data_IF_820137962242
#
_entry.id   IF_820137962242
#
_cell.length_a   1.000
_cell.length_b   1.000
_cell.length_c   1.000
_cell.angle_alpha   90.00
_cell.angle_beta   90.00
_cell.angle_gamma   90.00
#
_symmetry.space_group_name_H-M   'P 1'
#
loop_
_entity.id
_entity.type
_entity.pdbx_description
1 polymer ?
#
# COMPACT_ATOMS: atom_id res chain seq x y z
N UNK A 1 -13.06 12.76 32.03
CA UNK A 1 -12.75 13.55 31.30
C UNK A 1 -12.05 13.41 30.25
N UNK A 2 -11.87 13.31 28.57
CA UNK A 2 -11.57 13.27 28.06
C UNK A 2 -10.86 14.95 27.57
N UNK A 3 -9.32 14.67 27.56
CA UNK A 3 -8.57 15.38 27.36
C UNK A 3 -8.91 16.31 25.83
N UNK A 4 -8.69 15.11 24.99
CA UNK A 4 -8.90 15.31 23.21
C UNK A 4 -10.38 16.04 23.06
N UNK A 5 -11.30 15.66 23.60
CA UNK A 5 -12.39 16.77 23.68
C UNK A 5 -12.64 17.68 23.44
N UNK A 6 -11.83 18.64 24.41
CA UNK A 6 -11.71 20.35 24.05
C UNK A 6 -10.83 20.60 22.91
N UNK A 7 -10.02 19.92 21.95
CA UNK A 7 -9.36 19.67 20.97
C UNK A 7 -10.42 20.18 19.79
N UNK A 8 -9.97 20.95 18.45
CA UNK A 8 -10.94 20.88 17.38
C UNK A 8 -10.67 19.69 16.55
N UNK A 9 -11.53 19.29 15.51
CA UNK A 9 -11.25 17.81 14.96
C UNK A 9 -10.07 18.04 14.24
N UNK A 10 -9.56 18.94 14.06
CA UNK A 10 -8.22 18.97 12.76
C UNK A 10 -7.10 19.23 13.51
N UNK A 11 -6.91 19.49 14.84
CA UNK A 11 -5.76 19.21 15.67
C UNK A 11 -6.19 18.08 16.15
N UNK A 12 -7.00 16.88 16.37
CA UNK A 12 -6.86 16.00 16.78
C UNK A 12 -6.83 14.67 15.55
N UNK A 13 -7.17 15.08 14.60
CA UNK A 13 -6.24 14.77 12.78
C UNK A 13 -4.86 14.74 12.78
N UNK A 14 -4.35 15.96 13.05
CA UNK A 14 -2.78 16.30 13.03
C UNK A 14 -1.74 15.27 14.01
N UNK A 15 -2.63 15.46 14.97
CA UNK A 15 -2.22 14.34 16.40
C UNK A 15 -2.45 12.97 15.37
N UNK A 16 -2.63 12.42 15.00
CA UNK A 16 -2.93 10.97 14.15
C UNK A 16 -2.05 10.95 13.31
N UNK A 17 -1.69 11.56 12.06
CA UNK A 17 -0.96 11.90 11.35
C UNK A 17 0.15 11.72 11.69
N UNK A 18 0.82 12.41 12.57
CA UNK A 18 2.14 12.60 13.25
C UNK A 18 3.10 11.85 14.21
N UNK A 19 1.91 11.13 14.76
CA UNK A 19 2.19 10.12 15.48
C UNK A 19 2.92 8.98 14.57
N UNK A 20 2.55 8.78 13.49
CA UNK A 20 2.87 7.73 12.29
C UNK A 20 3.11 6.24 12.69
N UNK A 21 3.31 5.71 14.10
CA UNK A 21 3.92 4.30 14.54
C UNK A 21 1.93 3.72 14.65
N UNK A 22 1.81 2.95 13.96
CA UNK A 22 0.40 2.09 14.62
C UNK A 22 0.36 1.65 16.18
N UNK A 23 1.36 1.19 17.12
CA UNK A 23 1.49 0.98 18.26
C UNK A 23 0.64 2.30 19.30
N UNK A 24 1.34 3.54 18.68
CA UNK A 24 1.30 4.50 19.61
C UNK A 24 -0.30 5.22 19.41
N UNK A 25 -0.98 4.73 17.71
CA UNK A 25 -1.79 5.63 17.95
C UNK A 25 -3.08 4.40 18.30
N UNK A 26 -3.10 3.17 18.50
CA UNK A 26 -3.85 1.98 19.43
C UNK A 26 -3.85 2.31 21.07
N UNK A 27 -2.59 2.97 21.55
CA UNK A 27 -2.64 3.77 22.97
C UNK A 27 -3.20 4.85 23.00
N UNK A 28 -3.07 5.56 21.57
CA UNK A 28 -4.02 6.66 22.01
C UNK A 28 -5.29 6.67 21.93
N UNK A 29 -5.51 5.81 20.97
CA UNK A 29 -7.40 5.39 20.95
C UNK A 29 -7.61 4.84 22.23
N UNK A 30 -7.66 3.73 23.05
CA UNK A 30 -7.31 3.34 24.22
C UNK A 30 -7.68 4.47 24.87
N UNK A 31 -6.60 4.77 25.63
CA UNK A 31 -6.81 6.15 26.16
C UNK A 31 -7.98 7.03 26.32
N UNK A 32 -8.41 7.25 25.03
CA UNK A 32 -9.39 8.65 24.14
C UNK A 32 -10.78 8.00 23.86
N UNK A 33 -11.68 7.82 24.23
CA UNK A 33 -12.82 7.79 23.09
C UNK A 33 -13.14 8.58 22.07
N UNK A 34 -12.64 10.31 22.40
CA UNK A 34 -12.81 11.20 21.56
C UNK A 34 -11.56 10.99 20.26
N UNK A 35 -10.63 10.49 20.68
CA UNK A 35 -9.19 10.08 19.47
C UNK A 35 -9.90 8.70 18.69
N UNK A 36 -10.83 7.96 19.45
CA UNK A 36 -11.32 6.80 18.80
C UNK A 36 -12.23 6.89 17.47
N UNK A 37 -13.24 7.77 18.66
CA UNK A 37 -14.19 8.41 17.51
C UNK A 37 -13.64 9.17 16.10
N UNK A 38 -13.05 9.67 16.37
CA UNK A 38 -12.06 10.81 15.49
C UNK A 38 -11.10 9.97 14.48
N UNK A 39 -10.42 8.26 14.99
CA UNK A 39 -9.71 8.22 13.76
C UNK A 39 -10.66 6.98 13.12
N UNK A 40 -12.16 6.63 13.83
CA UNK A 40 -12.83 5.92 13.01
C UNK A 40 -13.20 6.42 11.62
N UNK A 41 -14.03 8.20 12.12
CA UNK A 41 -14.69 8.83 10.89
C UNK A 41 -13.44 8.65 9.79
N UNK A 42 -12.26 9.25 10.12
CA UNK A 42 -11.32 10.16 9.50
C UNK A 42 -10.14 9.17 9.07
N UNK A 43 -10.55 7.96 8.78
CA UNK A 43 -9.59 6.20 8.95
C UNK A 43 -8.75 6.46 7.34
N UNK A 44 -9.51 6.91 6.23
CA UNK A 44 -9.05 7.11 5.37
C UNK A 44 -8.42 8.65 4.77
N UNK A 45 -8.76 9.81 5.27
CA UNK A 45 -8.04 10.78 5.39
C UNK A 45 -7.20 10.86 5.47
N UNK A 46 -6.57 10.59 7.12
CA UNK A 46 -5.17 10.38 7.89
C UNK A 46 -4.46 9.30 7.02
N UNK A 47 -4.99 8.26 6.55
CA UNK A 47 -3.95 7.42 5.61
C UNK A 47 -3.63 8.17 4.16
N UNK A 48 -4.43 8.91 3.89
CA UNK A 48 -4.88 9.74 2.65
C UNK A 48 -3.54 10.58 2.21
N UNK A 49 -3.64 11.41 3.65
CA UNK A 49 -2.99 12.33 4.12
C UNK A 49 -1.37 12.15 4.18
N UNK A 50 -1.05 11.07 5.10
CA UNK A 50 -0.09 9.86 5.11
C UNK A 50 0.78 9.75 3.96
N UNK A 51 -0.10 9.04 3.08
CA UNK A 51 0.91 8.59 1.48
C UNK A 51 1.06 9.80 0.34
N UNK A 52 0.43 11.03 0.85
CA UNK A 52 0.54 12.45 -0.09
C UNK A 52 1.79 12.59 0.37
N UNK A 53 2.05 12.32 1.50
CA UNK A 53 3.36 12.75 2.30
C UNK A 53 4.66 11.85 2.02
N UNK A 54 4.43 10.80 1.80
CA UNK A 54 5.40 9.70 1.51
C UNK A 54 5.58 9.91 0.25
N UNK A 55 4.49 9.87 -0.77
CA UNK A 55 4.49 10.31 -2.36
C UNK A 55 5.08 12.03 -2.50
N UNK A 56 5.14 12.32 -1.79
CA UNK A 56 5.33 14.19 -2.24
C UNK A 56 6.30 14.18 -3.00
N UNK A 57 7.81 13.09 -3.52
CA UNK A 57 8.75 13.32 -4.65
C UNK A 57 8.18 13.00 -5.73
N UNK A 58 7.13 12.22 -5.58
CA UNK A 58 6.55 11.86 -6.77
C UNK A 58 5.61 12.83 -8.28
N UNK A 59 6.45 13.21 -8.88
CA UNK A 59 5.99 14.29 -9.78
C UNK A 59 4.68 13.92 -10.81
N UNK A 60 4.56 12.33 -11.07
CA UNK A 60 3.75 11.93 -11.97
C UNK A 60 2.57 11.69 -11.23
N UNK A 61 2.52 11.85 -9.85
CA UNK A 61 1.60 11.10 -8.74
C UNK A 61 1.28 9.66 -9.21
N UNK A 62 1.81 9.15 -10.06
CA UNK A 62 1.72 7.35 -10.26
C UNK A 62 1.71 6.99 -8.84
N UNK A 63 2.67 6.69 -8.04
CA UNK A 63 2.66 6.14 -6.92
C UNK A 63 1.61 6.61 -5.66
N UNK A 64 1.25 7.81 -5.81
CA UNK A 64 0.08 7.76 -4.99
C UNK A 64 -1.04 7.06 -5.51
N UNK A 65 -1.66 7.48 -6.73
CA UNK A 65 -2.76 6.76 -7.58
C UNK A 65 -2.87 5.12 -7.35
N UNK A 66 -1.34 4.24 -7.43
CA UNK A 66 -1.14 3.15 -7.03
C UNK A 66 -1.41 2.62 -5.79
N UNK A 67 -0.64 3.94 -4.81
CA UNK A 67 -0.93 2.88 -2.94
C UNK A 67 -2.32 3.13 -2.41
N UNK A 68 -2.93 4.49 -3.01
CA UNK A 68 -4.52 4.64 -3.03
C UNK A 68 -5.22 2.74 -3.54
N UNK A 69 -5.14 2.46 -4.76
CA UNK A 69 -5.11 1.04 -5.62
C UNK A 69 -4.79 0.19 -4.96
N UNK A 70 -4.36 -0.10 -3.96
CA UNK A 70 -3.24 -1.20 -3.14
C UNK A 70 -4.59 -1.10 -1.99
N UNK A 71 -4.48 -0.22 -1.02
CA UNK A 71 -5.44 0.03 0.03
C UNK A 71 -7.00 -0.05 -0.26
N UNK A 72 -7.82 0.55 -1.41
CA UNK A 72 -8.94 -0.05 -2.26
C UNK A 72 -8.89 -1.61 -2.26
N UNK A 73 -7.96 -2.40 -2.91
CA UNK A 73 -7.82 -3.77 -3.13
C UNK A 73 -8.08 -4.68 -1.77
N UNK A 74 -7.36 -4.27 -0.69
CA UNK A 74 -7.08 -4.62 0.32
C UNK A 74 -8.18 -4.24 1.82
N UNK A 75 -8.59 -3.54 1.16
CA UNK A 75 -10.31 -3.40 1.84
C UNK A 75 -11.29 -4.02 1.41
N UNK A 76 -11.39 -4.64 0.04
CA UNK A 76 -11.85 -5.81 -0.75
C UNK A 76 -11.82 -6.94 -0.15
N UNK A 77 -10.94 -7.48 0.07
CA UNK A 77 -9.92 -8.46 0.04
C UNK A 77 -9.12 -8.65 1.23
N UNK A 78 -9.78 -9.12 2.28
CA UNK A 78 -8.66 -9.04 3.47
C UNK A 78 -8.16 -9.98 3.95
N UNK A 79 -8.18 -11.02 2.60
CA UNK A 79 -7.61 -12.60 2.89
C UNK A 79 -6.26 -12.37 1.34
N UNK A 80 -5.61 -11.52 1.60
CA UNK A 80 -4.91 -11.37 0.59
C UNK A 80 -3.70 -10.62 0.88
N UNK A 81 -3.47 -10.68 1.70
CA UNK A 81 -1.88 -10.11 2.22
C UNK A 81 -1.34 -10.89 2.48
N UNK A 82 0.39 -11.53 2.22
CA UNK A 82 0.98 -12.80 2.44
C UNK A 82 1.75 -12.09 3.97
N UNK A 83 1.21 -12.53 4.97
CA UNK A 83 1.96 -12.12 6.33
C UNK A 83 3.21 -12.54 5.88
N UNK A 84 3.97 -11.40 6.34
CA UNK A 84 5.53 -11.01 6.39
C UNK A 84 6.17 -12.57 7.70
N UNK A 85 5.56 -14.02 6.96
CA UNK A 85 6.16 -14.97 7.89
C UNK A 85 6.32 -16.22 7.09
N UNK A 86 5.48 -16.01 5.91
CA UNK A 86 5.99 -17.23 4.45
C UNK A 86 7.35 -17.06 4.06
N UNK A 87 8.27 -17.47 4.89
CA UNK A 87 9.43 -17.83 4.33
C UNK A 87 9.39 -18.78 3.69
N UNK A 88 9.14 -18.69 2.32
CA UNK A 88 9.28 -19.73 1.24
C UNK A 88 10.43 -20.21 1.53
N UNK A 89 11.08 -21.46 2.11
CA UNK A 89 11.88 -21.67 1.89
C UNK A 89 13.28 -21.72 0.43
N UNK A 90 14.08 -21.73 0.91
CA UNK A 90 15.00 -21.27 -0.41
C UNK A 90 14.53 -22.61 -1.38
N UNK A 91 14.22 -22.21 -2.77
CA UNK A 91 14.36 -23.65 -3.50
C UNK A 91 15.34 -24.02 -3.75
N UNK A 92 15.52 -25.33 -3.72
CA UNK A 92 17.20 -26.00 -3.96
C UNK A 92 17.59 -26.28 -5.20
N UNK A 93 18.41 -25.74 -5.10
CA UNK A 93 19.44 -26.92 -5.88
C UNK A 93 18.90 -27.19 -7.33
N UNK A 94 18.13 -27.57 -7.31
CA UNK A 94 17.43 -29.00 -7.99
C UNK A 94 16.44 -29.14 -9.08
N UNK A 95 15.95 -27.40 -8.89
CA UNK A 95 14.31 -27.55 -9.05
C UNK A 95 14.17 -26.66 -10.58
N UNK A 96 15.43 -26.11 -10.96
CA UNK A 96 15.38 -24.97 -12.24
C UNK A 96 15.64 -26.17 -13.16
N UNK A 97 15.42 -27.34 -13.22
CA UNK A 97 15.64 -27.90 -15.19
C UNK A 97 14.41 -28.21 -15.17
N UNK A 98 13.10 -27.92 -14.35
CA UNK A 98 11.36 -28.44 -14.84
C UNK A 98 10.97 -27.11 -16.05
N UNK A 99 11.94 -25.81 -15.92
CA UNK A 99 10.94 -24.42 -16.20
C UNK A 99 11.39 -24.20 -17.70
N UNK A 100 12.23 -24.71 -18.62
CA UNK A 100 12.58 -24.27 -19.93
C UNK A 100 12.06 -24.91 -20.92
N UNK A 101 10.69 -25.96 -20.93
CA UNK A 101 9.88 -26.22 -21.73
C UNK A 101 8.72 -25.53 -21.71
N UNK A 102 8.20 -24.58 -22.12
CA UNK A 102 6.67 -24.34 -22.79
C UNK A 102 6.76 -22.54 -22.90
N UNK A 103 7.57 -22.44 -24.11
CA UNK A 103 7.52 -21.10 -24.33
C UNK A 103 6.56 -21.62 -25.98
N UNK A 104 5.59 -21.31 -26.21
CA UNK A 104 4.74 -21.34 -27.44
C UNK A 104 5.92 -20.28 -28.74
N UNK A 105 6.02 -20.91 -29.41
CA UNK A 105 7.11 -20.26 -30.56
C UNK A 105 6.31 -19.30 -31.14
N UNK A 106 6.52 -17.80 -30.87
CA UNK A 106 5.78 -16.74 -32.32
C UNK A 106 7.04 -16.73 -32.73
N UNK A 107 7.35 -17.28 -34.09
CA UNK A 107 7.79 -16.88 -35.22
C UNK A 107 6.12 -17.26 -36.98
N UNK A 108 6.23 -15.82 -37.02
CA UNK A 108 5.84 -15.38 -38.61
C UNK A 108 5.09 -14.24 -38.66
N UNK A 109 5.92 -13.60 -39.74
CA UNK A 109 5.59 -12.03 -40.13
C UNK A 109 5.79 -11.09 -39.76
N UNK A 110 6.65 -10.14 -40.53
CA UNK A 110 6.25 -9.33 -41.15
C UNK A 110 6.90 -9.14 -42.53
N UNK A 111 5.99 -9.46 -43.86
CA UNK A 111 6.44 -8.67 -45.10
C UNK A 111 6.40 -7.20 -44.81
N UNK A 112 8.13 -6.78 -45.34
CA UNK A 112 7.93 -5.96 -45.78
C UNK A 112 9.65 -5.94 -46.94
N UNK A 113 9.61 -5.30 -47.84
CA UNK A 113 10.59 -5.19 -48.70
C UNK A 113 10.62 -3.46 -48.44
N UNK A 114 12.55 -3.31 -48.16
CA UNK A 114 12.83 -2.01 -48.86
C UNK A 114 14.35 -1.99 -48.88
N UNK A 115 14.95 -2.26 -49.76
CA UNK A 115 16.30 -2.21 -50.59
C UNK A 115 17.17 -1.04 -50.40
N UNK A 116 18.44 -1.48 -50.29
CA UNK A 116 19.29 -0.64 -49.76
C UNK A 116 20.47 -0.43 -50.86
N UNK A 117 20.93 0.39 -51.18
CA UNK A 117 21.60 0.71 -52.68
C UNK A 117 23.15 0.59 -51.83
#
# INVERSE_FOLDING_TARGET
>A
MDFFSRLPATIRMQILIDLGSPACIRRLIRASPTMLQQHTVDRHIVVQEVLRKLTSLDKTQGLFQDAMALLYLADRNPQHYPTTGERKTPLKPQDYHILSETLPSIEAAPGLQTSII
#
